data_IF_573203013636
#
_entry.id   IF_573203013636
#
_cell.length_a   1.000
_cell.length_b   1.000
_cell.length_c   1.000
_cell.angle_alpha   90.00
_cell.angle_beta   90.00
_cell.angle_gamma   90.00
#
_symmetry.space_group_name_H-M   'P 1'
#
loop_
_entity.id
_entity.type
_entity.pdbx_description
1 polymer ?
#
# COMPACT_ATOMS: atom_id res chain seq x y z
N UNK A 1 -21.99 -5.77 19.64
CA UNK A 1 -21.37 -4.55 19.57
C UNK A 1 -19.74 -5.04 19.17
N UNK A 2 -19.49 -4.62 17.87
CA UNK A 2 -18.00 -4.75 17.90
C UNK A 2 -17.38 -3.55 18.64
N UNK A 3 -16.06 -3.84 19.49
CA UNK A 3 -15.41 -2.66 20.93
C UNK A 3 -14.64 -2.14 19.70
N UNK A 4 -15.18 -0.77 20.00
CA UNK A 4 -14.58 0.78 19.29
C UNK A 4 -13.16 0.74 19.98
N UNK A 5 -12.00 0.48 18.75
CA UNK A 5 -10.43 0.69 19.07
C UNK A 5 -10.09 1.95 18.86
N UNK A 6 -10.10 3.02 19.86
CA UNK A 6 -9.66 4.18 20.26
C UNK A 6 -8.29 4.35 19.76
N UNK A 7 -7.51 4.76 18.62
CA UNK A 7 -6.60 5.80 17.83
C UNK A 7 -5.48 5.98 19.44
N UNK A 8 -4.11 5.49 19.38
CA UNK A 8 -3.61 5.92 21.01
C UNK A 8 -3.34 7.08 20.97
N UNK A 9 -3.62 8.11 19.68
CA UNK A 9 -3.70 9.80 19.46
C UNK A 9 -4.84 10.43 20.46
N UNK A 10 -5.69 9.57 20.58
CA UNK A 10 -6.77 10.34 21.30
C UNK A 10 -6.35 10.24 22.94
N UNK A 11 -5.96 9.41 23.16
CA UNK A 11 -5.63 9.42 24.47
C UNK A 11 -4.84 10.79 25.06
N UNK A 12 -5.63 11.11 26.64
CA UNK A 12 -4.93 12.49 27.12
C UNK A 12 -2.91 12.08 27.10
N UNK A 13 -2.43 12.93 27.13
CA UNK A 13 -0.86 12.88 27.38
C UNK A 13 -0.40 12.23 26.22
N UNK A 14 -0.79 11.65 25.40
CA UNK A 14 -0.12 10.58 24.02
C UNK A 14 0.70 11.26 23.51
N UNK A 15 0.77 12.61 23.24
CA UNK A 15 2.08 13.74 22.80
C UNK A 15 2.97 13.69 23.28
N UNK A 16 2.80 14.15 24.29
CA UNK A 16 3.92 14.58 25.55
C UNK A 16 4.58 12.74 25.89
N UNK A 17 4.00 12.04 25.72
CA UNK A 17 4.78 10.53 25.61
C UNK A 17 5.51 10.21 24.69
N UNK A 18 4.62 10.47 23.60
CA UNK A 18 6.01 10.09 22.47
C UNK A 18 6.97 11.15 22.37
N UNK A 19 6.73 12.18 22.37
CA UNK A 19 8.12 13.21 22.29
C UNK A 19 8.76 13.10 23.35
N UNK A 20 9.03 12.82 24.63
CA UNK A 20 10.11 12.06 25.21
C UNK A 20 10.77 10.96 24.67
N UNK A 21 9.92 9.94 24.16
CA UNK A 21 10.53 8.73 23.33
C UNK A 21 11.08 9.51 22.32
N UNK A 22 10.78 9.99 21.54
CA UNK A 22 11.05 10.80 20.28
C UNK A 22 12.52 11.36 20.20
N UNK A 23 12.66 12.49 21.45
CA UNK A 23 13.75 12.76 21.81
C UNK A 23 15.06 12.04 22.77
N UNK A 24 14.61 10.53 22.62
CA UNK A 24 15.73 9.77 23.77
C UNK A 24 16.02 9.07 22.56
N UNK A 25 15.32 8.47 21.43
CA UNK A 25 15.88 7.46 20.76
C UNK A 25 16.61 8.37 19.55
N UNK A 26 16.58 9.77 19.16
CA UNK A 26 16.99 10.86 18.65
C UNK A 26 18.38 11.21 19.24
N UNK A 27 18.60 11.37 20.25
CA UNK A 27 19.76 11.32 21.09
C UNK A 27 20.64 10.38 21.08
N UNK A 28 19.97 8.79 21.53
CA UNK A 28 20.48 7.82 21.02
C UNK A 28 21.36 7.23 19.88
N UNK A 29 20.77 8.05 18.96
CA UNK A 29 21.31 7.89 17.48
C UNK A 29 22.18 8.71 17.21
N UNK A 30 22.47 9.83 18.37
CA UNK A 30 23.37 10.96 17.48
C UNK A 30 22.62 12.07 17.10
N UNK A 31 21.64 12.02 16.88
CA UNK A 31 20.87 13.20 15.93
C UNK A 31 20.29 13.88 17.26
N UNK A 32 20.58 15.27 18.30
CA UNK A 32 20.25 15.42 18.91
C UNK A 32 19.18 16.84 18.10
N UNK A 33 17.86 16.59 18.85
CA UNK A 33 17.17 17.70 18.24
C UNK A 33 17.08 19.10 18.94
N UNK A 34 16.54 19.92 17.68
CA UNK A 34 16.85 21.35 17.47
C UNK A 34 15.85 21.80 18.12
N UNK A 35 14.55 21.36 19.05
CA UNK A 35 13.76 21.79 19.48
C UNK A 35 12.84 20.54 19.93
N UNK A 36 11.15 21.05 20.24
CA UNK A 36 10.35 19.57 20.37
C UNK A 36 9.78 19.05 19.33
N UNK A 37 9.35 17.96 19.49
CA UNK A 37 8.86 17.63 18.37
C UNK A 37 7.16 18.44 17.94
N UNK A 38 7.14 18.46 16.70
CA UNK A 38 5.56 18.80 16.05
C UNK A 38 4.76 18.07 15.65
N UNK A 39 3.63 17.88 16.19
CA UNK A 39 2.48 17.01 15.41
C UNK A 39 2.05 17.62 14.11
N UNK A 40 1.79 17.23 13.15
CA UNK A 40 1.62 17.27 11.84
C UNK A 40 0.47 17.03 11.87
N UNK A 41 0.14 15.70 12.26
CA UNK A 41 -1.65 15.60 11.38
C UNK A 41 -1.77 14.04 12.05
N UNK A 42 -3.02 13.39 12.26
CA UNK A 42 -3.69 12.70 13.26
C UNK A 42 -4.97 12.25 11.87
N UNK A 43 -4.62 10.63 11.68
CA UNK A 43 -6.00 9.95 10.76
C UNK A 43 -6.44 9.10 11.52
N UNK A 44 -7.34 8.10 11.58
CA UNK A 44 -7.80 7.08 11.86
C UNK A 44 -6.87 5.83 11.93
N UNK A 45 -5.64 6.24 10.83
CA UNK A 45 -4.93 5.28 10.84
C UNK A 45 -3.26 5.32 11.11
N UNK A 46 -2.91 6.48 11.29
CA UNK A 46 -1.60 6.76 11.93
C UNK A 46 -1.64 8.59 12.25
N UNK A 47 -0.75 8.51 12.95
CA UNK A 47 -0.07 10.12 13.78
C UNK A 47 0.97 10.11 12.97
N UNK A 48 1.36 11.59 13.02
CA UNK A 48 2.46 11.45 12.24
C UNK A 48 3.20 13.51 12.74
N UNK A 49 4.70 13.03 13.22
CA UNK A 49 4.97 14.41 13.83
C UNK A 49 6.04 14.79 13.21
N UNK A 50 6.84 15.81 13.16
CA UNK A 50 8.33 16.38 12.93
C UNK A 50 8.77 16.87 14.25
N UNK A 51 10.33 16.62 14.24
CA UNK A 51 11.20 17.14 15.14
C UNK A 51 12.56 17.38 13.59
N UNK A 52 12.81 18.71 14.11
CA UNK A 52 14.31 18.89 13.07
C UNK A 52 15.87 18.62 13.98
N UNK A 53 16.55 18.07 13.09
CA UNK A 53 17.85 17.66 13.94
C UNK A 53 19.59 18.21 12.88
N UNK A 54 20.11 18.41 13.55
CA UNK A 54 21.17 18.48 12.42
C UNK A 54 21.54 19.66 11.18
N UNK A 55 20.00 20.38 10.96
CA UNK A 55 19.72 20.74 9.52
C UNK A 55 18.90 19.94 9.05
N UNK A 56 18.47 18.52 9.39
CA UNK A 56 17.53 17.99 8.46
C UNK A 56 16.30 17.24 9.54
N UNK A 57 15.42 17.41 8.93
CA UNK A 57 14.09 16.81 9.70
C UNK A 57 13.85 15.24 9.88
N UNK A 58 13.61 15.04 11.20
CA UNK A 58 12.73 13.22 11.15
C UNK A 58 11.61 13.05 11.60
N UNK A 59 11.22 12.41 10.90
CA UNK A 59 9.51 11.91 10.53
C UNK A 59 9.55 11.03 11.84
N UNK A 60 8.50 11.39 12.65
CA UNK A 60 7.84 10.30 13.48
C UNK A 60 6.68 9.83 12.62
N UNK A 61 6.05 8.48 12.70
CA UNK A 61 4.89 7.78 12.46
C UNK A 61 4.35 7.00 13.90
N UNK A 62 3.07 6.70 14.06
CA UNK A 62 2.70 5.79 14.97
C UNK A 62 1.33 5.52 14.46
N UNK A 63 1.47 3.75 13.61
CA UNK A 63 0.45 3.53 13.16
C UNK A 63 -0.23 2.68 14.29
N UNK A 64 -1.87 2.89 13.58
CA UNK A 64 -3.16 2.28 14.63
C UNK A 64 -2.68 0.84 14.95
N UNK A 65 -3.19 0.42 15.49
CA UNK A 65 -3.62 -1.06 16.03
C UNK A 65 -3.51 -2.30 14.86
N UNK A 66 -3.98 -1.80 13.69
CA UNK A 66 -4.64 -2.81 12.87
C UNK A 66 -3.36 -2.92 11.50
N UNK A 67 -2.55 -1.81 11.76
CA UNK A 67 -1.24 -1.42 11.01
C UNK A 67 0.27 -2.03 11.76
N UNK A 68 0.07 -2.13 12.91
CA UNK A 68 1.35 -2.29 13.89
C UNK A 68 2.62 -2.90 13.40
N UNK A 69 2.37 -3.53 12.43
CA UNK A 69 3.35 -4.61 11.33
C UNK A 69 3.96 -3.36 11.05
N UNK A 70 3.66 -2.51 10.29
CA UNK A 70 4.25 -1.30 9.20
C UNK A 70 5.72 -1.47 9.79
N UNK A 71 6.08 -0.74 11.10
CA UNK A 71 7.29 -0.24 11.07
C UNK A 71 8.65 -1.74 10.92
N UNK A 72 8.12 -2.92 11.65
CA UNK A 72 8.64 -4.29 11.60
C UNK A 72 9.12 -4.40 10.03
N UNK A 73 8.05 -4.34 9.25
CA UNK A 73 7.79 -4.42 7.71
C UNK A 73 8.63 -3.47 7.22
N UNK A 74 8.77 -2.52 7.27
CA UNK A 74 9.94 -1.50 6.96
C UNK A 74 11.00 -1.82 6.97
N UNK A 75 11.37 -2.00 8.30
CA UNK A 75 13.02 -2.23 8.70
C UNK A 75 12.94 -3.78 7.86
N UNK A 76 11.89 -4.48 7.52
CA UNK A 76 12.80 -5.44 6.73
C UNK A 76 12.55 -5.81 5.21
N UNK A 77 11.83 -4.73 4.69
CA UNK A 77 11.79 -4.14 3.46
C UNK A 77 13.41 -3.47 3.02
N UNK A 78 13.44 -2.54 3.88
CA UNK A 78 14.98 -1.71 3.93
C UNK A 78 16.21 -2.57 3.89
N UNK A 79 15.80 -3.91 4.72
CA UNK A 79 17.19 -4.71 4.92
C UNK A 79 17.28 -5.06 3.17
N UNK A 80 16.01 -5.55 2.82
CA UNK A 80 16.45 -6.38 1.57
C UNK A 80 16.91 -5.06 -0.10
N UNK A 81 16.50 -3.86 0.25
CA UNK A 81 16.33 -3.08 -0.71
C UNK A 81 16.83 -1.65 0.15
N UNK A 82 18.26 -1.04 0.38
CA UNK A 82 18.15 0.17 1.53
C UNK A 82 17.71 1.34 0.69
N UNK A 83 18.73 1.16 -0.90
CA UNK A 83 18.37 2.54 -1.86
C UNK A 83 16.69 3.09 -2.10
N UNK A 84 15.95 1.47 -1.85
CA UNK A 84 14.62 2.38 -2.28
C UNK A 84 13.77 2.67 -0.60
N UNK A 85 14.45 2.57 -0.35
CA UNK A 85 13.58 2.18 1.39
C UNK A 85 13.68 3.50 1.98
N UNK A 86 12.89 3.94 3.13
CA UNK A 86 13.55 4.82 3.96
C UNK A 86 14.82 4.89 5.08
N UNK A 87 15.43 5.82 5.61
CA UNK A 87 16.90 5.95 6.61
C UNK A 87 15.95 5.53 7.76
N UNK A 88 15.81 4.57 8.55
CA UNK A 88 14.95 4.04 9.13
C UNK A 88 15.85 4.56 10.99
N UNK A 89 15.94 5.15 11.97
CA UNK A 89 16.51 5.85 13.19
C UNK A 89 15.96 5.31 14.28
N UNK A 90 14.60 4.95 14.04
CA UNK A 90 14.39 3.63 15.23
C UNK A 90 12.98 2.93 15.42
N UNK A 91 12.46 2.10 15.95
CA UNK A 91 11.13 1.70 15.68
C UNK A 91 11.26 1.11 17.38
N UNK A 92 9.44 1.18 17.78
CA UNK A 92 8.74 0.35 18.61
C UNK A 92 7.46 0.16 18.88
N UNK A 93 7.28 -1.33 17.91
CA UNK A 93 5.90 -1.65 18.02
C UNK A 93 5.71 -1.02 16.95
N UNK A 94 4.24 -0.13 17.11
CA UNK A 94 3.97 0.66 16.39
C UNK A 94 4.66 1.60 15.62
N UNK A 95 5.76 2.33 16.48
CA UNK A 95 6.04 3.45 16.29
C UNK A 95 7.73 3.21 15.62
N UNK A 96 7.52 4.39 14.64
CA UNK A 96 8.65 4.53 13.89
C UNK A 96 9.30 5.87 13.58
N UNK A 97 10.73 6.18 13.28
CA UNK A 97 11.23 7.67 13.02
C UNK A 97 12.64 7.26 12.12
N UNK A 98 12.32 7.96 11.33
CA UNK A 98 12.71 7.97 9.81
C UNK A 98 13.12 9.58 9.62
N UNK A 99 14.69 9.35 8.83
CA UNK A 99 15.24 10.88 8.33
C UNK A 99 14.25 11.27 7.58
N UNK A 100 14.09 12.14 7.07
CA UNK A 100 13.44 13.09 6.24
C UNK A 100 14.15 12.58 4.91
N UNK A 101 12.94 11.78 3.83
CA UNK A 101 13.25 10.96 2.29
C UNK A 101 13.15 11.78 1.41
N UNK A 102 13.30 13.32 1.40
CA UNK A 102 12.99 14.44 0.71
C UNK A 102 12.05 15.16 0.01
N UNK A 103 12.00 15.32 -1.19
CA UNK A 103 10.58 16.15 -1.27
C UNK A 103 9.89 15.04 -2.15
N UNK A 104 8.35 15.24 -1.97
CA UNK A 104 7.34 13.90 -2.87
C UNK A 104 7.62 13.73 -4.55
N UNK A 105 7.34 13.06 -4.79
CA UNK A 105 7.63 12.65 -6.32
C UNK A 105 6.47 13.61 -6.86
N UNK A 106 5.56 13.56 -6.77
CA UNK A 106 3.95 14.31 -6.79
C UNK A 106 4.34 15.91 -7.13
N UNK A 107 5.17 16.40 -5.66
CA UNK A 107 5.72 17.87 -5.97
C UNK A 107 6.27 17.94 -6.83
N UNK A 108 7.30 17.42 -6.97
CA UNK A 108 8.48 17.27 -7.93
C UNK A 108 7.51 17.74 -9.46
N UNK A 109 6.87 16.56 -10.36
CA UNK A 109 6.37 16.37 -11.01
C UNK A 109 5.52 17.74 -11.43
N UNK A 110 4.27 18.38 -10.11
CA UNK A 110 3.58 19.45 -10.36
C UNK A 110 4.60 20.64 -10.89
N UNK A 111 5.62 20.53 -10.11
CA UNK A 111 7.31 21.67 -10.10
C UNK A 111 8.22 21.72 -11.70
N UNK A 112 7.72 20.50 -12.73
CA UNK A 112 8.34 20.34 -13.64
C UNK A 112 9.71 20.00 -13.56
N UNK A 113 10.35 19.85 -12.10
CA UNK A 113 11.47 19.27 -11.88
C UNK A 113 11.84 18.44 -12.10
N UNK A 114 13.33 17.98 -12.15
CA UNK A 114 14.12 16.73 -12.65
C UNK A 114 13.47 15.76 -11.48
N UNK A 115 12.82 14.42 -12.10
CA UNK A 115 12.34 13.69 -11.02
C UNK A 115 12.83 12.42 -11.67
N UNK A 116 13.06 10.38 -10.97
CA UNK A 116 12.83 9.88 -11.56
C UNK A 116 11.17 9.63 -12.20
N UNK A 117 11.22 8.89 -13.54
CA UNK A 117 10.08 8.40 -14.12
C UNK A 117 9.53 7.53 -13.21
N UNK A 118 8.24 6.70 -14.10
CA UNK A 118 7.64 5.94 -13.90
C UNK A 118 8.21 4.22 -14.25
N UNK A 119 8.86 5.13 -15.57
CA UNK A 119 9.65 3.58 -15.87
C UNK A 119 11.17 3.14 -15.11
N UNK A 120 11.58 4.14 -14.54
CA UNK A 120 12.84 4.11 -13.42
C UNK A 120 11.90 3.14 -12.21
N UNK A 121 11.28 3.35 -11.53
CA UNK A 121 10.33 3.43 -10.37
C UNK A 121 9.89 1.89 -10.65
N UNK A 122 8.76 1.89 -11.84
CA UNK A 122 8.06 0.05 -11.55
C UNK A 122 9.25 -1.09 -11.89
N UNK A 123 10.27 -0.88 -12.53
CA UNK A 123 11.24 -2.31 -12.49
C UNK A 123 11.93 -2.52 -11.61
N UNK A 124 12.23 -1.19 -10.53
CA UNK A 124 12.55 -1.00 -9.33
C UNK A 124 11.42 -1.84 -7.85
N UNK A 125 10.43 -1.20 -8.02
CA UNK A 125 9.23 -2.04 -7.34
C UNK A 125 9.38 -3.58 -8.19
N UNK A 126 9.13 -3.85 -9.20
CA UNK A 126 9.21 -4.86 -8.91
C UNK A 126 10.42 -6.04 -8.61
N UNK A 127 11.43 -5.46 -8.68
CA UNK A 127 12.60 -6.51 -8.32
C UNK A 127 12.52 -6.19 -6.41
N UNK A 128 12.26 -5.35 -6.26
CA UNK A 128 11.81 -5.54 -4.73
C UNK A 128 10.85 -6.26 -4.43
N UNK A 129 9.93 -6.83 -5.06
CA UNK A 129 8.48 -7.78 -4.80
C UNK A 129 9.72 -9.31 -4.86
N UNK A 130 9.95 -9.16 -6.02
CA UNK A 130 11.02 -10.24 -6.57
C UNK A 130 12.20 -10.97 -5.24
N UNK A 131 12.84 -9.75 -4.42
CA UNK A 131 13.41 -9.91 -3.33
C UNK A 131 12.86 -10.38 -2.09
N UNK A 132 11.67 -9.59 -2.18
CA UNK A 132 11.05 -10.23 -0.92
C UNK A 132 10.28 -11.58 -0.44
N UNK A 133 9.92 -12.00 -1.97
CA UNK A 133 9.35 -13.19 -2.44
C UNK A 133 9.67 -14.68 -1.62
N UNK A 134 10.92 -14.72 -1.51
CA UNK A 134 11.60 -15.90 -0.33
C UNK A 134 11.49 -15.62 1.24
N UNK A 135 10.83 -14.52 1.42
CA UNK A 135 10.68 -14.32 2.88
C UNK A 135 9.55 -14.58 3.47
N UNK A 136 8.64 -15.21 2.64
CA UNK A 136 7.06 -15.34 2.78
C UNK A 136 6.81 -15.69 4.67
N UNK A 137 7.48 -16.81 4.65
CA UNK A 137 7.11 -16.85 6.15
C UNK A 137 7.19 -15.77 7.18
N UNK A 138 8.23 -15.34 6.89
CA UNK A 138 8.92 -14.15 7.90
C UNK A 138 7.62 -13.02 7.88
N UNK A 139 7.66 -12.65 6.80
CA UNK A 139 6.35 -11.61 6.23
C UNK A 139 4.96 -11.88 7.10
N UNK A 140 4.81 -12.94 6.29
CA UNK A 140 3.50 -13.86 7.58
C UNK A 140 3.78 -13.29 9.02
N UNK A 141 4.33 -13.99 9.65
CA UNK A 141 5.18 -13.94 11.26
C UNK A 141 5.10 -12.88 11.37
N UNK A 142 5.19 -11.46 10.63
CA UNK A 142 5.65 -10.19 11.06
C UNK A 142 3.78 -9.71 11.13
N UNK A 143 3.01 -10.95 11.18
CA UNK A 143 1.44 -10.50 10.59
C UNK A 143 0.86 -9.01 9.54
N UNK A 144 2.19 -9.27 8.64
CA UNK A 144 1.46 -8.80 7.24
C UNK A 144 0.00 -9.42 6.71
N UNK A 145 -0.36 -8.57 6.72
CA UNK A 145 -2.00 -9.34 6.11
C UNK A 145 -1.93 -10.02 4.97
N UNK A 146 -2.58 -10.94 4.56
CA UNK A 146 -2.96 -12.26 4.07
C UNK A 146 -3.58 -11.95 3.42
N UNK A 147 -3.48 -11.56 2.26
CA UNK A 147 -4.49 -11.18 1.24
C UNK A 147 -4.02 -11.88 -0.38
N UNK A 148 -3.80 -13.27 -0.09
CA UNK A 148 -3.21 -13.93 -1.25
C UNK A 148 -4.27 -14.98 -1.77
N UNK A 149 -4.62 -14.94 -3.20
CA UNK A 149 -5.58 -15.51 -3.79
C UNK A 149 -6.31 -16.01 -3.35
N UNK A 150 -6.05 -17.60 -2.61
CA UNK A 150 -7.24 -18.30 -2.31
C UNK A 150 -7.92 -17.75 -0.92
N UNK A 151 -7.02 -17.18 -0.04
CA UNK A 151 -7.65 -15.82 1.03
C UNK A 151 -8.76 -14.98 0.72
N UNK A 152 -8.63 -14.22 -0.24
CA UNK A 152 -9.23 -13.44 -0.76
C UNK A 152 -10.26 -13.74 -1.23
N UNK A 153 -10.35 -15.26 -2.13
CA UNK A 153 -11.59 -15.91 -2.70
C UNK A 153 -12.90 -16.31 -1.74
N UNK A 154 -12.13 -16.99 -0.69
CA UNK A 154 -12.43 -17.69 0.84
C UNK A 154 -13.25 -16.01 1.51
N UNK A 155 -12.89 -15.04 1.95
CA UNK A 155 -13.88 -13.93 2.38
C UNK A 155 -14.33 -13.12 1.30
N UNK A 156 -14.34 -13.46 0.12
CA UNK A 156 -15.46 -12.81 -0.75
C UNK A 156 -16.69 -12.37 -1.13
N UNK A 157 -17.68 -13.38 -0.48
CA UNK A 157 -18.80 -13.85 0.14
C UNK A 157 -19.25 -12.75 1.63
N UNK A 158 -18.39 -12.48 2.10
CA UNK A 158 -18.56 -11.60 3.43
C UNK A 158 -18.34 -10.08 3.18
N UNK A 159 -17.21 -9.85 1.86
CA UNK A 159 -16.73 -8.66 1.26
C UNK A 159 -18.32 -8.46 0.68
N UNK A 160 -19.09 -9.21 -0.16
CA UNK A 160 -20.45 -8.65 -0.42
C UNK A 160 -21.50 -8.71 0.28
N UNK A 161 -21.77 -8.45 1.26
CA UNK A 161 -22.65 -9.18 2.52
C UNK A 161 -21.89 -7.83 2.92
N UNK A 162 -21.01 -7.30 3.31
CA UNK A 162 -20.54 -6.19 3.90
C UNK A 162 -20.58 -4.48 3.20
N UNK A 163 -20.16 -4.96 1.88
CA UNK A 163 -20.25 -3.98 0.99
C UNK A 163 -20.81 -3.77 -0.89
N UNK A 164 -21.25 -4.77 -1.40
CA UNK A 164 -22.25 -5.04 -1.93
C UNK A 164 -23.49 -4.22 -2.22
N UNK A 165 -23.53 -3.25 -1.36
CA UNK A 165 -24.24 -2.41 -1.83
C UNK A 165 -25.96 -2.95 -0.73
N UNK A 166 -26.55 -1.39 -1.09
CA UNK A 166 -28.52 -1.56 -0.01
C UNK A 166 -28.96 -2.22 -0.95
N UNK A 167 -28.50 -2.61 -2.48
CA UNK A 167 -29.30 -3.14 -3.69
C UNK A 167 -29.28 -4.39 -3.63
N UNK A 168 -30.02 -5.35 -3.03
CA UNK A 168 -29.72 -6.56 -3.39
C UNK A 168 -29.60 -7.08 -4.71
N UNK A 169 -30.18 -6.81 -5.35
CA UNK A 169 -29.89 -7.37 -6.97
C UNK A 169 -28.21 -7.34 -7.63
N UNK A 170 -27.48 -6.09 -6.86
CA UNK A 170 -26.42 -5.95 -7.09
C UNK A 170 -25.43 -6.71 -6.21
N UNK A 171 -25.82 -7.21 -4.82
CA UNK A 171 -25.04 -8.17 -4.02
C UNK A 171 -25.28 -9.31 -4.99
N UNK A 172 -26.65 -10.09 -5.06
CA UNK A 172 -26.87 -11.36 -5.69
C UNK A 172 -25.68 -11.26 -6.96
N UNK A 173 -25.77 -10.22 -8.20
CA UNK A 173 -24.86 -10.41 -9.28
C UNK A 173 -23.53 -9.98 -9.17
N UNK A 174 -23.17 -9.81 -7.48
CA UNK A 174 -21.81 -10.02 -6.97
C UNK A 174 -21.56 -11.45 -6.93
N UNK A 175 -22.05 -12.46 -5.81
CA UNK A 175 -21.99 -13.22 -6.06
C UNK A 175 -21.87 -14.59 -6.85
N UNK A 176 -22.45 -13.91 -7.91
CA UNK A 176 -22.95 -14.91 -9.03
C UNK A 176 -21.51 -15.08 -9.47
N UNK A 177 -20.58 -14.33 -9.58
CA UNK A 177 -19.27 -13.72 -9.87
C UNK A 177 -18.11 -15.39 -9.00
N UNK A 178 -18.31 -15.74 -8.14
CA UNK A 178 -17.53 -16.84 -7.21
C UNK A 178 -17.12 -17.71 -7.47
N UNK A 179 -17.70 -18.46 -8.41
CA UNK A 179 -17.27 -19.39 -9.55
C UNK A 179 -15.92 -18.94 -10.47
N UNK A 180 -16.36 -17.91 -11.08
CA UNK A 180 -15.23 -17.56 -12.06
C UNK A 180 -14.31 -16.56 -11.33
N UNK A 181 -14.42 -16.16 -10.10
CA UNK A 181 -13.42 -15.83 -9.13
C UNK A 181 -12.19 -16.29 -8.67
N UNK A 182 -12.92 -17.95 -8.23
CA UNK A 182 -12.20 -19.09 -7.79
C UNK A 182 -11.36 -19.62 -9.21
N UNK A 183 -11.87 -19.88 -10.35
CA UNK A 183 -11.11 -20.54 -11.59
C UNK A 183 -9.91 -18.85 -11.90
N UNK A 184 -10.23 -17.96 -11.92
CA UNK A 184 -9.30 -16.61 -11.47
C UNK A 184 -8.29 -16.79 -10.38
N UNK A 185 -8.59 -17.20 -8.85
CA UNK A 185 -7.31 -17.61 -8.17
C UNK A 185 -6.80 -18.84 -8.65
N UNK A 186 -7.65 -19.65 -8.64
CA UNK A 186 -6.42 -21.07 -9.57
C UNK A 186 -5.64 -20.62 -10.39
N UNK A 187 -5.70 -20.13 -11.38
CA UNK A 187 -4.84 -19.13 -12.39
C UNK A 187 -3.71 -18.68 -11.77
N UNK A 188 -3.77 -18.03 -10.70
CA UNK A 188 -3.20 -16.65 -9.90
C UNK A 188 -1.70 -17.55 -9.02
N UNK A 189 -1.61 -18.99 -9.24
CA UNK A 189 -1.51 -19.64 -8.15
C UNK A 189 0.30 -20.53 -8.66
N UNK A 190 0.45 -20.27 -9.76
CA UNK A 190 1.72 -20.48 -10.98
C UNK A 190 1.70 -19.63 -12.14
N UNK A 191 2.97 -19.54 -12.65
CA UNK A 191 4.48 -19.63 -11.82
C UNK A 191 5.21 -18.44 -11.04
N UNK A 192 4.38 -17.71 -10.52
CA UNK A 192 4.77 -16.29 -9.97
C UNK A 192 4.62 -16.76 -8.33
N UNK A 193 6.18 -15.97 -8.14
CA UNK A 193 5.61 -16.76 -6.51
C UNK A 193 4.91 -15.18 -5.43
N UNK A 194 4.38 -15.66 -4.91
CA UNK A 194 3.62 -14.67 -3.93
C UNK A 194 4.75 -13.87 -2.98
N UNK A 195 4.30 -12.82 -2.45
CA UNK A 195 4.62 -11.73 -2.10
C UNK A 195 4.40 -10.75 -1.56
N UNK A 196 5.06 -9.07 -0.96
CA UNK A 196 4.49 -8.41 -0.28
C UNK A 196 4.05 -7.47 -1.15
N UNK A 197 3.02 -6.99 -1.19
CA UNK A 197 2.22 -5.60 -2.21
C UNK A 197 2.17 -4.60 -1.32
N UNK A 198 2.55 -3.49 -1.98
CA UNK A 198 2.16 -2.04 -1.04
C UNK A 198 0.34 -1.83 -1.30
N UNK A 199 0.43 -1.89 -1.75
CA UNK A 199 -0.92 -1.37 -2.65
C UNK A 199 -1.32 -0.13 -2.90
N UNK A 200 -0.60 0.99 -2.10
CA UNK A 200 -0.39 2.56 -2.11
C UNK A 200 0.69 3.01 -3.15
N UNK A 201 1.22 2.12 -4.00
CA UNK A 201 2.54 2.90 -5.04
C UNK A 201 2.28 3.96 -5.72
N UNK A 202 1.70 5.19 -5.30
CA UNK A 202 2.13 6.42 -6.16
C UNK A 202 2.36 7.67 -5.45
N UNK A 203 2.47 8.54 -6.25
CA UNK A 203 3.84 9.34 -6.48
C UNK A 203 3.63 10.55 -4.67
N UNK A 204 2.25 10.06 -4.14
CA UNK A 204 2.44 10.60 -2.73
C UNK A 204 3.22 9.83 -1.92
N UNK A 205 3.51 8.52 -2.08
CA UNK A 205 4.03 7.74 -1.61
C UNK A 205 6.30 7.53 -1.98
N UNK A 206 5.95 8.27 -2.58
CA UNK A 206 7.53 8.27 -3.37
C UNK A 206 8.11 9.67 -3.15
N UNK A 207 9.30 9.39 -2.70
CA UNK A 207 10.11 10.31 -2.18
C UNK A 207 11.43 10.61 -2.57
N UNK A 208 11.97 11.52 -3.27
CA UNK A 208 13.18 11.71 -4.06
C UNK A 208 13.99 12.70 -3.39
N UNK A 209 15.50 12.01 -2.83
CA UNK A 209 16.11 12.95 -2.23
C UNK A 209 17.46 12.43 -3.11
N UNK A 210 18.24 13.71 -3.67
CA UNK A 210 19.58 13.24 -4.61
C UNK A 210 19.46 12.32 -5.79
N UNK A 211 18.20 12.34 -6.22
CA UNK A 211 17.86 11.43 -7.29
C UNK A 211 17.56 10.22 -7.30
N UNK A 212 17.39 10.06 -6.10
CA UNK A 212 16.97 8.62 -5.43
C UNK A 212 15.91 8.59 -4.94
N UNK A 213 14.74 7.68 -5.69
CA UNK A 213 13.24 7.38 -5.54
C UNK A 213 13.66 6.35 -3.97
N UNK A 214 12.81 6.82 -2.98
CA UNK A 214 12.34 5.96 -2.13
C UNK A 214 10.81 5.54 -1.72
N UNK A 215 10.51 4.38 -1.75
CA UNK A 215 8.62 3.92 -1.28
C UNK A 215 8.97 4.31 0.17
N UNK A 216 8.02 4.80 0.51
CA UNK A 216 7.12 5.07 1.97
C UNK A 216 5.68 4.80 2.43
N UNK A 217 5.71 4.47 3.70
CA UNK A 217 3.94 4.15 3.83
C UNK A 217 3.78 2.91 3.66
N UNK A 218 4.75 1.94 4.32
CA UNK A 218 3.72 0.21 3.85
C UNK A 218 2.52 0.13 4.75
N UNK A 219 1.76 1.10 5.52
CA UNK A 219 0.92 0.56 6.61
C UNK A 219 -0.25 -0.39 5.77
N UNK A 220 -0.61 0.13 4.35
CA UNK A 220 -1.87 -0.62 3.72
C UNK A 220 -0.71 -2.36 2.95
N UNK A 221 -0.05 -2.38 3.35
CA UNK A 221 0.92 -3.56 2.66
C UNK A 221 0.15 -4.78 3.20
N UNK A 222 0.64 -5.83 2.19
CA UNK A 222 0.05 -7.37 2.38
C UNK A 222 0.81 -8.28 1.45
N UNK A 223 0.76 -9.21 1.89
CA UNK A 223 1.09 -11.06 1.29
C UNK A 223 -0.32 -10.76 0.32
N UNK A 224 0.41 -10.96 -0.83
CA UNK A 224 -0.59 -11.58 -2.11
C UNK A 224 0.37 -11.70 -3.45
N UNK A 225 -0.33 -12.03 -4.45
CA UNK A 225 0.19 -12.30 -6.31
C UNK A 225 0.89 -10.88 -6.55
N UNK A 226 1.89 -10.82 -7.10
CA UNK A 226 2.73 -9.68 -7.41
C UNK A 226 2.19 -8.16 -7.94
N UNK A 227 1.21 -8.53 -8.97
CA UNK A 227 0.54 -7.60 -9.97
C UNK A 227 -0.43 -7.32 -8.57
N UNK A 228 -1.39 -8.01 -8.08
CA UNK A 228 -2.66 -6.98 -6.87
C UNK A 228 -1.86 -5.81 -6.46
N UNK A 229 -0.51 -5.43 -6.57
CA UNK A 229 -0.10 -4.13 -5.68
C UNK A 229 -0.53 -3.18 -6.76
N UNK A 230 -0.37 -3.13 -7.80
CA UNK A 230 -0.25 -2.02 -8.73
C UNK A 230 -1.38 -1.56 -9.29
N UNK A 231 -2.89 -2.09 -8.97
CA UNK A 231 -3.80 -1.22 -9.28
C UNK A 231 -4.23 0.57 -8.61
N UNK A 232 -3.49 0.72 -7.68
CA UNK A 232 -3.34 2.14 -7.84
C UNK A 232 -2.40 2.96 -8.03
N UNK A 233 -1.56 2.43 -8.59
CA UNK A 233 -0.23 2.79 -9.51
C UNK A 233 -0.66 3.41 -10.98
N UNK A 234 -1.60 2.35 -11.87
CA UNK A 234 -1.86 2.83 -12.89
C UNK A 234 -2.76 3.57 -13.07
N UNK A 235 -3.95 3.79 -12.23
CA UNK A 235 -5.12 4.16 -11.84
C UNK A 235 -4.57 5.85 -11.42
N UNK A 236 -3.65 6.28 -10.47
CA UNK A 236 -3.05 7.14 -9.81
C UNK A 236 -2.53 8.12 -11.44
N UNK A 237 -1.28 7.13 -12.18
CA UNK A 237 -0.51 7.74 -13.41
C UNK A 237 -1.93 7.97 -14.32
N UNK A 238 -2.83 6.95 -14.81
CA UNK A 238 -3.70 7.49 -15.74
C UNK A 238 -4.70 8.76 -15.65
N UNK A 239 -5.30 8.98 -14.44
CA UNK A 239 -6.12 10.22 -13.83
C UNK A 239 -5.01 11.10 -13.84
N UNK A 240 -3.75 11.33 -13.41
CA UNK A 240 -2.92 12.56 -13.21
C UNK A 240 -2.72 12.92 -14.89
N UNK A 241 -2.31 12.17 -15.08
CA UNK A 241 -1.90 12.17 -16.83
C UNK A 241 -2.86 12.74 -17.73
N UNK A 242 -4.18 12.21 -17.38
CA UNK A 242 -4.92 11.83 -18.49
C UNK A 242 -5.54 10.67 -19.37
N UNK A 243 -4.41 9.81 -18.68
CA UNK A 243 -4.17 8.97 -19.83
C UNK A 243 -5.38 7.92 -20.48
N UNK A 244 -5.68 7.90 -21.47
CA UNK A 244 -6.85 6.69 -21.62
C UNK A 244 -6.10 5.24 -21.21
N UNK A 245 -7.27 4.14 -20.86
CA UNK A 245 -7.02 3.10 -20.30
C UNK A 245 -6.09 1.93 -21.35
N UNK A 246 -5.99 2.06 -22.67
CA UNK A 246 -5.29 1.81 -23.66
C UNK A 246 -4.22 2.30 -24.35
N UNK A 247 -3.51 3.37 -23.88
CA UNK A 247 -2.91 4.25 -24.18
C UNK A 247 -1.55 3.55 -24.38
N UNK A 248 -0.60 4.65 -25.05
CA UNK A 248 0.79 3.65 -25.53
C UNK A 248 1.52 3.67 -24.06
N UNK A 249 1.41 4.88 -23.40
CA UNK A 249 1.98 5.09 -22.15
C UNK A 249 1.93 4.01 -20.28
N UNK A 250 0.30 3.88 -20.36
CA UNK A 250 0.09 2.41 -19.86
C UNK A 250 0.69 1.49 -20.40
N UNK A 251 0.29 0.93 -21.72
CA UNK A 251 1.42 -0.10 -22.00
C UNK A 251 2.65 -0.05 -21.79
N UNK A 252 3.59 1.09 -22.46
CA UNK A 252 4.51 0.90 -21.60
C UNK A 252 5.20 0.42 -20.46
N UNK A 253 4.37 1.45 -19.68
CA UNK A 253 4.79 1.59 -17.98
C UNK A 253 4.12 -0.08 -17.87
N UNK A 254 2.89 -1.19 -18.31
CA UNK A 254 3.43 -2.37 -17.73
C UNK A 254 4.11 -3.49 -18.52
N UNK A 255 4.60 -2.71 -19.55
CA UNK A 255 6.04 -3.73 -20.14
C UNK A 255 7.05 -3.76 -19.25
N UNK A 256 7.35 -2.14 -19.01
CA UNK A 256 8.42 -2.01 -17.79
C UNK A 256 8.41 -2.58 -16.52
N UNK A 257 7.10 -2.81 -16.02
CA UNK A 257 6.81 -3.70 -14.48
C UNK A 257 7.00 -4.89 -14.80
N UNK A 258 6.45 -5.35 -15.72
CA UNK A 258 6.76 -7.65 -16.28
C UNK A 258 7.87 -7.24 -16.82
N UNK A 259 9.12 -6.44 -16.85
CA UNK A 259 10.64 -7.12 -17.66
C UNK A 259 11.05 -7.82 -16.40
N UNK A 260 11.38 -7.45 -15.01
CA UNK A 260 12.07 -8.38 -13.86
C UNK A 260 11.23 -9.46 -13.72
N UNK A 261 9.92 -9.95 -14.43
CA UNK A 261 9.07 -10.84 -14.14
C UNK A 261 9.60 -11.80 -15.20
N UNK A 262 9.79 -11.66 -16.26
CA UNK A 262 10.59 -12.44 -18.01
C UNK A 262 11.30 -13.56 -17.34
N UNK A 263 11.89 -13.44 -16.38
CA UNK A 263 12.87 -14.71 -15.50
C UNK A 263 12.12 -16.04 -15.02
N UNK A 264 10.59 -16.03 -14.70
CA UNK A 264 9.39 -16.98 -14.09
C UNK A 264 8.82 -17.62 -15.61
N UNK A 265 8.07 -16.33 -16.50
CA UNK A 265 7.14 -16.71 -17.73
C UNK A 265 7.44 -15.72 -18.70
N UNK A 266 7.14 -16.14 -20.14
CA UNK A 266 7.19 -15.68 -20.80
C UNK A 266 6.36 -14.36 -21.23
N UNK A 267 6.17 -13.36 -21.93
CA UNK A 267 5.94 -12.15 -21.48
C UNK A 267 3.97 -12.11 -21.85
N UNK A 268 3.61 -13.07 -23.02
CA UNK A 268 1.91 -13.26 -23.42
C UNK A 268 1.89 -14.03 -22.04
N UNK A 269 2.37 -14.86 -21.20
CA UNK A 269 1.54 -15.23 -19.79
C UNK A 269 1.75 -14.22 -18.74
N UNK A 270 2.70 -13.49 -18.75
CA UNK A 270 2.84 -12.47 -17.28
C UNK A 270 1.40 -11.16 -18.04
N UNK A 271 1.31 -11.05 -19.42
CA UNK A 271 0.25 -9.99 -19.44
C UNK A 271 -0.89 -11.08 -18.80
N UNK A 272 -1.18 -12.35 -19.26
CA UNK A 272 -2.44 -13.17 -18.73
C UNK A 272 -2.49 -12.91 -17.37
N UNK A 273 -1.98 -13.06 -16.43
CA UNK A 273 -1.43 -13.22 -15.13
C UNK A 273 -1.32 -11.47 -14.79
N UNK A 274 -1.28 -11.02 -15.30
CA UNK A 274 -1.15 -9.23 -15.09
C UNK A 274 -2.66 -8.71 -15.13
N UNK A 275 -3.64 -9.14 -15.82
CA UNK A 275 -4.80 -9.08 -15.62
C UNK A 275 -5.77 -9.26 -14.54
N UNK A 276 -5.38 -10.37 -13.92
CA UNK A 276 -5.86 -11.83 -13.24
C UNK A 276 -5.37 -10.66 -12.02
N UNK A 277 -3.93 -10.31 -11.85
CA UNK A 277 -3.66 -10.17 -10.90
C UNK A 277 -4.16 -8.49 -10.12
N UNK A 278 -4.39 -7.94 -11.29
CA UNK A 278 -4.63 -6.59 -11.24
C UNK A 278 -6.44 -6.63 -10.63
N UNK A 279 -7.37 -7.17 -11.41
CA UNK A 279 -8.66 -8.09 -10.77
C UNK A 279 -8.78 -7.82 -9.44
N UNK A 280 -7.36 -9.08 -9.26
CA UNK A 280 -7.43 -9.63 -7.62
C UNK A 280 -6.96 -8.07 -6.53
N UNK A 281 -6.25 -7.64 -7.35
CA UNK A 281 -6.06 -5.75 -6.40
C UNK A 281 -6.86 -5.14 -6.20
N UNK A 282 -8.09 -5.32 -7.16
CA UNK A 282 -9.37 -4.53 -6.11
C UNK A 282 -9.78 -4.86 -5.30
N UNK A 283 -10.09 -6.00 -5.14
CA UNK A 283 -10.48 -6.86 -3.96
C UNK A 283 -9.55 -7.05 -2.45
N UNK A 284 -8.18 -6.73 -3.28
CA UNK A 284 -6.92 -6.50 -2.12
C UNK A 284 -7.32 -5.31 -1.41
N UNK A 285 -7.86 -4.09 -2.33
CA UNK A 285 -8.32 -2.75 -1.69
C UNK A 285 -9.52 -2.72 -0.99
N UNK A 286 -10.59 -3.36 -1.09
CA UNK A 286 -11.91 -3.55 0.08
C UNK A 286 -11.30 -3.81 0.89
N UNK A 287 -10.16 -5.16 0.99
CA UNK A 287 -10.00 -5.55 2.44
C UNK A 287 -9.23 -4.54 3.57
N UNK A 288 -8.18 -3.64 2.13
CA UNK A 288 -7.41 -2.73 3.32
C UNK A 288 -8.50 -1.64 4.05
N UNK A 289 -9.64 -1.20 3.34
CA UNK A 289 -10.04 -0.25 3.32
C UNK A 289 -11.65 -1.37 4.61
N UNK A 290 -11.83 -2.16 5.36
CA UNK A 290 -12.41 -3.20 5.44
C UNK A 290 -11.26 -3.05 6.67
N UNK A 291 -10.03 -3.34 6.73
CA UNK A 291 -9.27 -3.51 7.59
C UNK A 291 -9.25 -1.77 8.68
N UNK A 292 -9.04 -0.93 8.09
CA UNK A 292 -8.82 0.90 8.68
C UNK A 292 -9.85 1.00 9.30
N UNK A 293 -11.15 0.52 8.71
CA UNK A 293 -12.84 0.97 9.42
C UNK A 293 -12.97 -0.13 10.33
N UNK A 294 -12.69 -1.30 10.52
CA UNK A 294 -13.08 -2.16 11.25
C UNK A 294 -12.23 -1.78 12.71
N UNK A 295 -13.38 -1.44 13.76
CA UNK A 295 -13.27 -0.93 15.00
C UNK A 295 -12.85 0.35 15.31
N UNK A 296 -13.37 0.99 14.31
CA UNK A 296 -13.72 2.54 14.18
C UNK A 296 -14.83 3.27 15.20
N UNK A 297 -14.43 4.13 15.22
CA UNK A 297 -15.91 4.35 15.80
C UNK A 297 -16.98 4.80 14.34
N UNK A 298 -18.37 4.46 14.71
CA UNK A 298 -19.55 4.80 13.61
C UNK A 298 -19.30 5.78 12.92
N UNK A 299 -19.05 6.93 12.96
CA UNK A 299 -19.02 8.44 12.64
C UNK A 299 -17.29 8.18 11.48
N UNK A 300 -16.82 7.72 12.01
CA UNK A 300 -15.25 7.46 11.34
C UNK A 300 -15.77 6.38 10.34
N UNK A 301 -16.21 5.32 10.30
CA UNK A 301 -16.63 4.36 9.50
C UNK A 301 -17.69 4.46 8.67
N UNK A 302 -18.81 5.17 8.72
CA UNK A 302 -19.34 6.19 7.61
C UNK A 302 -18.73 6.81 6.75
N UNK A 303 -17.65 7.85 7.15
CA UNK A 303 -16.87 8.44 6.56
C UNK A 303 -16.00 7.80 5.39
N UNK A 304 -15.25 6.42 5.73
CA UNK A 304 -14.70 5.61 4.96
C UNK A 304 -14.89 4.63 4.44
N UNK A 305 -16.18 4.00 4.23
CA UNK A 305 -17.06 2.66 4.02
C UNK A 305 -16.97 2.33 2.59
N UNK A 306 -17.68 4.07 1.79
CA UNK A 306 -17.50 4.07 0.41
C UNK A 306 -16.45 3.86 -0.49
N UNK A 307 -15.62 3.78 0.40
CA UNK A 307 -14.04 3.80 -0.22
C UNK A 307 -14.22 1.90 -0.96
N UNK A 308 -14.52 1.47 0.11
CA UNK A 308 -15.10 -0.05 -0.16
C UNK A 308 -15.64 -0.50 -1.27
N UNK A 309 -16.70 0.08 -1.20
CA UNK A 309 -17.47 0.09 -1.86
C UNK A 309 -17.48 0.04 -3.28
N UNK A 310 -16.71 1.29 -3.60
CA UNK A 310 -16.42 1.81 -5.36
C UNK A 310 -14.96 0.87 -5.10
N UNK A 311 -14.27 0.15 -4.58
CA UNK A 311 -13.50 -0.72 -5.49
C UNK A 311 -14.30 -1.87 -6.16
N UNK A 312 -15.48 -2.18 -4.54
CA UNK A 312 -16.38 -3.49 -5.17
C UNK A 312 -16.66 -3.40 -6.69
N UNK A 313 -17.35 -2.06 -6.63
CA UNK A 313 -18.08 -1.93 -8.10
C UNK A 313 -16.98 -1.78 -8.98
N UNK A 314 -15.75 -1.41 -8.93
CA UNK A 314 -15.33 -1.40 -10.13
C UNK A 314 -14.49 -3.07 -10.17
N UNK A 315 -14.38 -3.37 -9.45
CA UNK A 315 -13.99 -5.35 -9.83
C UNK A 315 -14.84 -5.56 -10.23
N UNK A 316 -16.41 -5.80 -9.99
CA UNK A 316 -17.65 -6.18 -10.77
C UNK A 316 -17.70 -5.75 -11.86
N UNK A 317 -17.80 -3.94 -12.33
CA UNK A 317 -17.20 -3.63 -13.81
C UNK A 317 -16.30 -4.22 -14.43
N UNK A 318 -15.12 -4.33 -13.88
CA UNK A 318 -13.49 -4.86 -14.69
C UNK A 318 -13.68 -6.16 -14.76
N UNK A 319 -14.57 -7.20 -14.34
CA UNK A 319 -14.59 -8.35 -13.99
C UNK A 319 -15.64 -8.90 -15.30
N UNK A 320 -16.71 -7.66 -15.71
CA UNK A 320 -17.69 -8.41 -16.48
C UNK A 320 -17.37 -7.92 -17.98
N UNK A 321 -16.44 -6.75 -17.95
CA UNK A 321 -16.17 -5.44 -19.39
C UNK A 321 -14.61 -5.69 -19.69
N UNK A 322 -13.85 -6.53 -18.97
CA UNK A 322 -12.27 -6.39 -18.71
C UNK A 322 -11.32 -5.52 -18.31
N UNK A 323 -10.31 -5.70 -17.83
CA UNK A 323 -9.22 -4.79 -17.42
C UNK A 323 -9.22 -4.08 -17.96
N UNK A 324 -9.35 -2.65 -17.17
CA UNK A 324 -9.17 -1.44 -18.13
C UNK A 324 -7.99 -0.78 -17.09
N UNK A 325 -6.66 -0.33 -17.31
CA UNK A 325 -5.44 0.19 -16.63
C UNK A 325 -5.97 1.54 -16.75
N UNK A 326 -6.26 1.79 -14.90
CA UNK A 326 -6.54 3.39 -15.12
C UNK A 326 -7.85 3.79 -14.67
N UNK A 327 -8.58 2.52 -14.66
CA UNK A 327 -10.15 2.47 -14.47
C UNK A 327 -11.06 2.99 -15.56
N UNK A 328 -12.60 3.29 -15.19
CA UNK A 328 -12.94 3.25 -16.07
C UNK A 328 -13.42 4.98 -16.60
#
# INVERSE_FOLDING_TARGET
>A
MQRVIHPPWEKPGWFQAISGWVVSELIAAGLPPEGRPILVRTRPWAAIARVRTGGRDVWFKESAPSLAFEPALTVHVASRQPDFSPEIVATKGPRMLTLDAGAQLRALYRRRSRAPSWDDILPRYAELQIKLAVDLPRLLGLRVPDKRPATVSTQYPDLVERFGGRDAQVAAQLLLLSPRLDSLVQGLQDPLPMTVIHEEVHEANIFVRDGTARLLDWGEAAVSHPFAGVVNTFRDVAFRRRLRHDGRELMRLRAAYLEPWTRFAPVRQLEELFDAGYLLGMLCRVLAWDAITQGQAPEVRQEYVHNAEVWLDMFRESFEEGVKLGGP
#
